data_IF_476392704724
#
_entry.id   IF_476392704724
#
_cell.length_a   1.000
_cell.length_b   1.000
_cell.length_c   1.000
_cell.angle_alpha   90.00
_cell.angle_beta   90.00
_cell.angle_gamma   90.00
#
_symmetry.space_group_name_H-M   'P 1'
#
loop_
_entity.id
_entity.type
_entity.pdbx_description
1 polymer ?
#
# COMPACT_ATOMS: atom_id res chain seq x y z
N UNK A 1 -5.16 -22.27 -11.72
CA UNK A 1 -3.84 -21.73 -11.48
C UNK A 1 -3.55 -21.75 -10.39
N UNK A 2 -2.19 -22.22 -9.71
CA UNK A 2 -2.16 -22.60 -8.33
C UNK A 2 -2.13 -21.04 -7.80
N UNK A 3 -2.47 -21.12 -6.43
CA UNK A 3 -2.70 -19.69 -5.60
C UNK A 3 -1.41 -19.99 -4.96
N UNK A 4 -0.11 -19.29 -5.41
CA UNK A 4 0.99 -18.73 -4.47
C UNK A 4 0.63 -18.54 -3.41
N UNK A 5 1.03 -19.13 -2.51
CA UNK A 5 1.38 -18.98 -1.03
C UNK A 5 1.82 -18.09 -0.60
N UNK A 6 1.32 -16.75 -0.13
CA UNK A 6 2.20 -16.02 0.00
C UNK A 6 3.72 -16.72 1.41
N UNK A 7 4.07 -16.21 1.47
CA UNK A 7 5.57 -16.96 2.56
C UNK A 7 5.20 -16.45 3.48
N UNK A 8 5.17 -16.97 4.84
CA UNK A 8 4.77 -17.16 6.38
C UNK A 8 5.34 -15.70 7.03
N UNK A 9 6.22 -15.00 6.52
CA UNK A 9 7.06 -13.86 6.81
C UNK A 9 6.31 -12.78 6.80
N UNK A 10 5.42 -12.78 6.02
CA UNK A 10 4.39 -11.55 5.83
C UNK A 10 3.45 -11.38 6.79
N UNK A 11 3.10 -12.14 7.85
CA UNK A 11 2.16 -12.41 8.98
C UNK A 11 2.95 -11.82 10.38
N UNK A 12 3.75 -10.45 9.94
CA UNK A 12 4.37 -10.04 11.03
C UNK A 12 3.16 -9.43 12.01
N UNK A 13 3.30 -10.15 13.05
CA UNK A 13 2.33 -9.97 14.53
C UNK A 13 1.15 -8.46 14.21
N UNK A 14 0.22 -8.00 13.71
CA UNK A 14 -0.15 -7.05 13.39
C UNK A 14 -0.46 -6.05 14.89
N UNK A 15 -0.46 -7.54 16.39
CA UNK A 15 -0.64 -7.09 17.33
C UNK A 15 0.37 -6.21 17.78
N UNK A 16 1.60 -6.25 17.67
CA UNK A 16 2.73 -5.38 17.57
C UNK A 16 2.89 -4.07 16.91
N UNK A 17 1.66 -3.20 16.61
CA UNK A 17 2.13 -2.18 15.32
C UNK A 17 1.98 -1.25 16.63
N UNK A 18 2.22 -0.17 16.35
CA UNK A 18 2.29 1.14 17.36
C UNK A 18 1.42 1.99 16.24
N UNK A 19 0.48 2.27 16.27
CA UNK A 19 -0.56 3.29 15.69
C UNK A 19 -0.09 4.49 15.62
N UNK A 20 0.20 5.44 14.68
CA UNK A 20 0.00 7.01 14.97
C UNK A 20 -0.79 7.71 15.61
N UNK A 21 -0.64 9.02 16.32
CA UNK A 21 -1.75 8.82 17.15
C UNK A 21 -3.00 9.35 16.44
N UNK A 22 -3.51 9.98 15.60
CA UNK A 22 -4.46 9.77 14.81
C UNK A 22 -5.50 8.67 14.36
N UNK A 23 -4.58 7.30 14.44
CA UNK A 23 -5.47 6.10 13.73
C UNK A 23 -5.38 5.21 14.96
N UNK A 24 -5.70 5.58 16.56
CA UNK A 24 -5.71 4.77 17.52
C UNK A 24 -7.12 4.45 17.87
N UNK A 25 -8.17 4.89 17.36
CA UNK A 25 -9.14 4.59 17.30
C UNK A 25 -9.91 3.43 16.16
N UNK A 26 -9.35 3.38 15.13
CA UNK A 26 -9.35 2.40 14.10
C UNK A 26 -8.44 1.37 15.05
N UNK A 27 -7.44 1.23 15.46
CA UNK A 27 -6.71 0.03 15.33
C UNK A 27 -7.84 -0.43 17.27
N UNK A 28 -8.20 0.26 17.94
CA UNK A 28 -8.91 0.01 18.88
C UNK A 28 -10.58 -0.79 18.13
N UNK A 29 -11.03 -0.18 16.96
CA UNK A 29 -11.96 -0.71 16.10
C UNK A 29 -11.78 -2.78 15.55
N UNK A 30 -10.34 -2.59 14.75
CA UNK A 30 -9.79 -3.32 14.73
C UNK A 30 -9.50 -4.98 15.54
N UNK A 31 -9.53 -4.18 16.85
CA UNK A 31 -9.48 -4.97 17.62
C UNK A 31 -10.95 -5.73 18.56
N UNK A 32 -11.99 -4.98 18.33
CA UNK A 32 -13.04 -5.17 18.45
C UNK A 32 -13.81 -6.18 17.65
N UNK A 33 -13.60 -6.06 16.57
CA UNK A 33 -13.91 -7.13 15.19
C UNK A 33 -13.42 -8.15 15.48
N UNK A 34 -12.05 -8.44 15.72
CA UNK A 34 -11.59 -8.99 15.70
C UNK A 34 -11.47 -10.20 16.94
N UNK A 35 -12.07 -9.81 17.26
CA UNK A 35 -12.69 -10.12 19.20
C UNK A 35 -14.13 -10.55 18.96
N UNK A 36 -14.96 -10.16 18.47
CA UNK A 36 -16.56 -10.33 17.87
C UNK A 36 -16.24 -11.60 17.56
N UNK A 37 -16.53 -12.86 18.46
CA UNK A 37 -16.94 -13.94 18.05
C UNK A 37 -18.90 -14.34 18.59
N UNK A 38 -19.60 -14.32 17.23
CA UNK A 38 -20.76 -15.21 17.55
C UNK A 38 -21.06 -16.30 16.87
N UNK A 39 -21.92 -17.44 17.60
CA UNK A 39 -22.17 -18.09 16.35
C UNK A 39 -22.80 -17.94 14.84
N UNK A 40 -22.40 -18.21 13.79
CA UNK A 40 -22.59 -17.82 12.75
C UNK A 40 -22.05 -16.81 12.36
N UNK A 41 -21.49 -15.55 12.87
CA UNK A 41 -20.40 -13.99 12.43
C UNK A 41 -19.15 -14.99 12.65
N UNK A 42 -18.69 -14.65 11.15
CA UNK A 42 -17.48 -14.50 10.89
C UNK A 42 -17.26 -13.10 10.33
N UNK A 43 -15.83 -12.52 11.00
CA UNK A 43 -15.39 -11.35 11.08
C UNK A 43 -13.80 -11.34 10.32
N UNK A 44 -13.81 -10.61 9.34
CA UNK A 44 -12.73 -10.36 8.86
C UNK A 44 -11.92 -8.66 8.99
N UNK A 45 -10.64 -8.77 8.93
CA UNK A 45 -9.83 -7.17 9.03
C UNK A 45 -9.41 -7.09 7.96
N UNK A 46 -9.61 -6.39 6.83
CA UNK A 46 -8.63 -6.09 5.57
C UNK A 46 -7.91 -4.90 6.50
N UNK A 47 -6.63 -5.07 5.76
CA UNK A 47 -5.67 -3.42 6.45
C UNK A 47 -5.29 -3.36 5.00
N UNK A 48 -5.89 -2.51 4.16
CA UNK A 48 -5.06 -2.61 2.89
C UNK A 48 -4.38 -1.19 3.04
N UNK A 49 -3.14 -1.35 2.22
CA UNK A 49 -2.11 -0.39 2.13
C UNK A 49 -2.72 1.26 1.60
N UNK A 50 -2.04 1.87 0.62
CA UNK A 50 -2.23 2.87 0.03
C UNK A 50 -2.77 2.54 -1.36
N UNK A 51 -4.51 2.77 -1.39
CA UNK A 51 -4.93 2.67 -2.12
C UNK A 51 -4.83 3.04 -4.00
N UNK A 52 -5.04 2.32 -4.89
CA UNK A 52 -4.67 3.76 -6.19
C UNK A 52 -5.66 2.96 -7.51
N UNK A 53 -5.92 3.60 -8.29
CA UNK A 53 -6.68 2.90 -9.21
C UNK A 53 -8.01 3.30 -9.29
N UNK A 54 -9.20 3.10 -9.97
CA UNK A 54 -10.28 3.37 -9.87
C UNK A 54 -11.41 4.18 -9.64
N UNK A 55 -10.53 5.64 -10.09
CA UNK A 55 -10.94 6.95 -9.00
C UNK A 55 -10.41 7.31 -7.84
N UNK A 56 -9.54 6.63 -7.59
CA UNK A 56 -8.51 6.92 -6.12
C UNK A 56 -8.17 8.08 -6.08
N UNK A 57 -8.37 8.85 -5.03
CA UNK A 57 -7.88 10.22 -5.02
C UNK A 57 -6.51 10.77 -4.21
N UNK A 58 -6.00 9.49 -3.68
CA UNK A 58 -4.73 9.39 -2.81
C UNK A 58 -3.47 10.02 -4.12
N UNK A 59 -3.39 9.58 -5.15
CA UNK A 59 -2.46 9.71 -6.33
C UNK A 59 -2.81 10.62 -7.38
N UNK A 60 -4.02 11.40 -7.21
CA UNK A 60 -4.66 12.17 -8.00
C UNK A 60 -3.67 13.52 -8.10
N UNK A 61 -3.68 14.01 -7.13
CA UNK A 61 -2.61 15.39 -7.22
C UNK A 61 -1.20 15.11 -8.18
N UNK A 62 -0.36 13.94 -7.96
CA UNK A 62 0.47 13.84 -8.66
C UNK A 62 0.32 13.64 -9.94
N UNK A 63 -0.81 12.56 -10.76
CA UNK A 63 -1.00 12.13 -11.50
C UNK A 63 -1.72 13.26 -12.44
N UNK A 64 -2.45 14.11 -12.02
CA UNK A 64 -2.93 15.53 -12.60
C UNK A 64 -1.37 16.84 -12.82
N UNK A 65 -0.35 17.01 -11.82
CA UNK A 65 1.00 17.70 -12.24
C UNK A 65 1.42 16.80 -13.60
N UNK A 66 2.05 15.26 -13.71
CA UNK A 66 2.19 14.85 -14.32
C UNK A 66 1.51 15.20 -15.78
N UNK A 67 0.23 14.87 -15.94
CA UNK A 67 -0.39 15.26 -16.81
C UNK A 67 -0.74 16.61 -17.52
N UNK A 68 0.09 17.73 -16.73
CA UNK A 68 -0.18 19.09 -16.90
C UNK A 68 1.27 19.32 -17.62
N UNK A 69 2.09 18.30 -17.53
CA UNK A 69 3.65 18.56 -17.76
C UNK A 69 4.47 19.42 -16.66
N UNK A 70 4.21 19.27 -15.60
CA UNK A 70 4.78 19.83 -14.35
C UNK A 70 5.69 19.36 -13.89
N UNK A 71 6.55 19.63 -13.21
CA UNK A 71 8.02 19.09 -12.51
C UNK A 71 7.29 18.31 -11.19
N UNK A 72 7.28 16.49 -11.16
CA UNK A 72 6.77 16.67 -9.65
C UNK A 72 7.87 16.10 -8.85
N UNK A 73 7.02 17.30 -7.67
CA UNK A 73 8.10 17.19 -6.63
C UNK A 73 8.00 15.97 -5.57
N UNK A 74 9.20 15.82 -4.63
CA UNK A 74 9.06 14.79 -3.47
C UNK A 74 8.44 14.67 -2.35
N UNK A 75 7.22 14.61 -2.34
CA UNK A 75 5.99 15.48 -1.40
C UNK A 75 6.89 14.76 0.13
N UNK A 76 7.86 14.05 0.75
CA UNK A 76 8.43 13.45 1.47
C UNK A 76 9.60 14.28 2.11
N UNK A 77 9.44 14.62 3.50
CA UNK A 77 10.58 14.94 4.30
C UNK A 77 12.18 13.79 3.73
N UNK A 78 12.10 13.11 3.56
CA UNK A 78 13.28 11.75 2.83
C UNK A 78 13.27 12.03 1.77
N UNK A 79 14.42 11.69 1.00
CA UNK A 79 14.69 11.28 -0.04
C UNK A 79 14.28 10.47 -1.23
N UNK A 80 13.11 9.95 -0.71
CA UNK A 80 11.94 9.07 -1.10
C UNK A 80 12.03 7.94 -1.16
N UNK A 81 13.13 7.24 -0.79
CA UNK A 81 13.67 5.86 -0.15
C UNK A 81 12.70 4.58 0.38
N UNK A 82 11.82 5.66 0.92
CA UNK A 82 10.52 4.99 1.70
C UNK A 82 9.70 4.03 0.67
N UNK A 83 9.50 2.88 1.37
CA UNK A 83 8.63 1.96 0.28
C UNK A 83 6.99 2.41 0.70
N UNK A 84 6.19 2.41 -0.01
CA UNK A 84 4.92 2.81 -0.44
C UNK A 84 4.39 1.38 -0.43
N UNK A 85 3.91 0.83 0.29
CA UNK A 85 2.50 -0.33 0.60
C UNK A 85 1.44 -0.08 -0.52
N UNK A 86 1.42 -0.49 -1.58
CA UNK A 86 0.43 -0.07 -2.53
C UNK A 86 -0.51 -1.17 -3.08
N UNK A 87 -1.80 -1.02 -2.71
CA UNK A 87 -2.42 -2.32 -3.65
C UNK A 87 -3.79 -1.20 -4.06
N UNK A 88 -3.68 -1.81 -5.55
CA UNK A 88 -4.87 -1.23 -6.37
C UNK A 88 -6.33 -2.10 -5.61
N UNK A 89 -7.20 -1.08 -6.16
CA UNK A 89 -8.74 -1.14 -5.47
C UNK A 89 -9.37 -2.02 -5.91
N UNK A 90 -8.95 -3.02 -7.27
CA UNK A 90 -9.74 -4.28 -7.91
C UNK A 90 -9.25 -5.05 -6.74
N UNK A 91 -8.27 -5.44 -6.74
CA UNK A 91 -7.45 -6.48 -5.62
C UNK A 91 -7.87 -5.97 -4.76
N UNK A 92 -7.97 -5.38 -3.81
CA UNK A 92 -9.05 -5.14 -2.56
C UNK A 92 -10.22 -5.87 -2.42
N UNK A 93 -11.08 -5.26 -3.51
CA UNK A 93 -12.05 -5.50 -3.99
C UNK A 93 -12.12 -7.21 -4.27
N UNK A 94 -11.15 -7.81 -4.96
CA UNK A 94 -11.20 -9.38 -5.29
C UNK A 94 -10.89 -10.02 -3.52
N UNK A 95 -9.98 -9.68 -2.84
CA UNK A 95 -9.83 -10.21 -1.67
C UNK A 95 -10.86 -9.96 -0.38
N UNK A 96 -11.10 -8.71 -0.81
CA UNK A 96 -12.75 -9.08 0.07
C UNK A 96 -14.05 -10.13 -0.66
N UNK A 97 -13.77 -10.34 -1.91
CA UNK A 97 -14.75 -11.45 -2.29
C UNK A 97 -14.32 -13.16 -1.82
N UNK A 98 -12.66 -12.96 -2.15
CA UNK A 98 -12.45 -14.59 -1.24
C UNK A 98 -12.77 -15.03 0.03
N UNK A 99 -12.96 -13.52 0.91
CA UNK A 99 -13.23 -13.59 2.31
C UNK A 99 -13.99 -14.05 2.67
N UNK A 100 -15.27 -13.81 1.50
CA UNK A 100 -16.69 -14.73 2.10
C UNK A 100 -17.02 -15.89 1.48
N UNK A 101 -15.87 -16.18 0.42
CA UNK A 101 -16.09 -17.42 0.47
C UNK A 101 -15.60 -18.61 0.90
N UNK A 102 -14.76 -17.94 1.51
CA UNK A 102 -13.10 -19.05 2.51
C UNK A 102 -13.29 -18.79 3.68
N UNK A 103 -12.86 -19.79 4.35
CA UNK A 103 -12.46 -19.54 5.97
C UNK A 103 -10.72 -19.70 6.31
N UNK A 104 -10.70 -18.06 6.02
CA UNK A 104 -9.64 -17.33 5.90
C UNK A 104 -9.24 -16.30 7.53
N UNK A 105 -8.01 -16.67 7.51
CA UNK A 105 -7.42 -15.72 8.72
C UNK A 105 -8.53 -14.34 9.09
N UNK A 106 -8.77 -13.91 10.34
CA UNK A 106 -9.45 -12.93 10.59
C UNK A 106 -8.99 -11.74 10.65
N UNK A 107 -7.64 -11.90 10.38
CA UNK A 107 -6.31 -10.23 10.06
C UNK A 107 -5.75 -10.64 8.83
N UNK A 108 -6.00 -9.92 7.79
CA UNK A 108 -5.15 -9.44 6.53
C UNK A 108 -4.65 -8.25 6.42
N UNK A 109 -3.33 -8.26 5.97
CA UNK A 109 -2.65 -7.33 5.18
C UNK A 109 -3.03 -7.29 3.74
N UNK A 110 -3.51 -6.50 3.23
CA UNK A 110 -3.52 -6.27 1.77
C UNK A 110 -2.87 -5.42 0.92
N UNK A 111 -1.40 -5.90 0.43
CA UNK A 111 -0.73 -4.80 -0.13
C UNK A 111 -0.40 -5.80 -1.49
N UNK A 112 -0.19 -4.63 -2.20
CA UNK A 112 0.96 -5.41 -3.68
C UNK A 112 2.20 -5.87 -3.35
N UNK A 113 2.26 -7.24 -4.27
CA UNK A 113 3.71 -8.08 -3.42
C UNK A 113 4.77 -6.98 -3.56
N UNK A 114 5.58 -6.91 -2.19
CA UNK A 114 6.63 -5.55 -2.31
C UNK A 114 7.43 -7.12 -3.29
N UNK A 115 8.04 -6.95 -4.50
CA UNK A 115 8.79 -6.89 -5.25
C UNK A 115 10.44 -6.90 -4.53
N UNK A 116 10.58 -7.16 -3.26
CA UNK A 116 11.66 -7.19 -2.21
C UNK A 116 12.33 -8.33 -2.58
N UNK A 117 11.27 -9.50 -2.72
CA UNK A 117 11.99 -11.09 -3.55
C UNK A 117 12.67 -10.95 -4.68
N UNK A 118 12.05 -9.73 -5.65
CA UNK A 118 12.74 -10.17 -7.15
C UNK A 118 13.92 -9.50 -7.00
N UNK A 119 14.24 -8.23 -6.28
CA UNK A 119 15.15 -7.08 -6.23
C UNK A 119 16.55 -7.83 -6.00
N UNK A 120 16.66 -9.10 -5.73
CA UNK A 120 17.74 -9.72 -5.59
C UNK A 120 17.96 -10.26 -6.29
N UNK A 121 17.16 -10.55 -7.75
CA UNK A 121 17.64 -11.18 -9.17
C UNK A 121 18.43 -9.89 -9.86
N UNK A 122 19.38 -9.93 -10.61
CA UNK A 122 19.61 -9.37 -11.38
C UNK A 122 18.65 -8.43 -12.44
N UNK A 123 18.09 -7.67 -12.66
CA UNK A 123 16.65 -7.00 -13.82
C UNK A 123 15.46 -7.31 -12.68
N UNK A 124 15.58 -7.71 -11.29
CA UNK A 124 13.99 -7.91 -11.21
C UNK A 124 13.38 -6.46 -11.15
N UNK A 125 11.98 -6.47 -11.19
CA UNK A 125 11.39 -4.93 -10.85
C UNK A 125 11.90 -4.10 -9.85
N UNK A 126 12.06 -3.31 -9.93
CA UNK A 126 12.87 -1.83 -9.42
C UNK A 126 11.26 -2.07 -7.65
N UNK A 127 11.83 -1.70 -6.68
CA UNK A 127 11.09 -1.47 -5.06
C UNK A 127 10.16 -0.48 -5.18
N UNK A 128 8.96 -0.62 -4.96
CA UNK A 128 7.77 0.62 -4.98
C UNK A 128 7.98 1.68 -3.95
N UNK A 129 9.54 2.57 -4.18
CA UNK A 129 9.24 3.69 -3.48
C UNK A 129 8.85 4.81 -3.74
N UNK A 130 8.67 5.87 -2.53
CA UNK A 130 8.11 6.77 -3.28
C UNK A 130 8.65 7.75 -4.69
N UNK A 131 10.56 7.90 -4.86
CA UNK A 131 10.95 8.00 -5.86
C UNK A 131 10.83 7.34 -6.96
N UNK A 132 10.82 6.37 -7.02
CA UNK A 132 10.39 5.31 -8.20
C UNK A 132 9.12 5.24 -8.84
N UNK A 133 8.22 5.65 -7.76
CA UNK A 133 6.92 6.31 -7.68
C UNK A 133 6.67 7.31 -9.19
N UNK A 134 7.33 8.49 -8.71
CA UNK A 134 7.26 9.81 -9.11
C UNK A 134 7.63 9.29 -10.22
N UNK A 135 9.19 9.24 -9.83
CA UNK A 135 9.90 9.45 -11.52
C UNK A 135 9.13 8.26 -12.62
N UNK A 136 8.49 7.25 -12.43
CA UNK A 136 7.99 6.65 -13.01
C UNK A 136 6.68 7.55 -13.89
N UNK A 137 5.96 7.75 -13.02
CA UNK A 137 4.56 8.98 -13.39
C UNK A 137 5.55 10.58 -14.12
N UNK A 138 6.30 10.72 -13.90
CA UNK A 138 6.79 11.89 -14.82
C UNK A 138 7.22 11.81 -16.04
N UNK A 139 8.37 10.49 -16.02
CA UNK A 139 8.55 9.62 -17.32
C UNK A 139 6.99 9.45 -18.29
N UNK A 140 6.35 8.50 -17.40
CA UNK A 140 5.75 7.88 -18.70
C UNK A 140 4.05 8.72 -18.84
N UNK A 141 3.98 10.00 -18.10
CA UNK A 141 2.86 11.00 -18.18
C UNK A 141 3.14 12.27 -18.31
N UNK A 142 4.76 12.76 -17.81
CA UNK A 142 5.23 13.77 -18.21
C UNK A 142 6.06 14.52 -18.77
N UNK A 143 6.97 15.48 -18.28
CA UNK A 143 8.19 15.73 -18.84
C UNK A 143 9.64 15.10 -18.51
N UNK A 144 9.08 13.95 -17.42
CA UNK A 144 10.78 13.28 -16.93
C UNK A 144 11.34 13.89 -15.72
N UNK A 145 11.05 15.11 -15.21
CA UNK A 145 11.42 15.98 -14.47
C UNK A 145 10.77 15.49 -13.17
N UNK A 146 11.61 15.77 -11.79
CA UNK A 146 11.60 15.40 -10.86
C UNK A 146 12.00 15.91 -9.53
N UNK A 147 11.22 17.23 -8.73
CA UNK A 147 12.39 18.15 -8.13
C UNK A 147 12.30 17.67 -6.85
N UNK A 148 14.12 18.14 -6.59
CA UNK A 148 14.02 17.31 -4.51
C UNK A 148 13.36 17.78 -3.70
N UNK A 149 13.26 16.63 -2.81
CA UNK A 149 12.66 16.67 -1.81
C UNK A 149 12.75 18.40 -0.74
N UNK A 150 11.81 19.54 -0.56
CA UNK A 150 12.13 20.51 -0.20
C UNK A 150 13.27 20.36 1.01
N UNK A 151 14.51 21.34 1.56
CA UNK A 151 15.35 21.12 2.41
C UNK A 151 14.19 21.29 3.38
N UNK A 152 15.00 20.07 4.84
CA UNK A 152 14.13 20.32 6.30
C UNK A 152 14.60 21.60 6.48
N UNK A 153 13.06 22.65 7.02
CA UNK A 153 13.42 23.39 7.93
C UNK A 153 14.49 23.02 9.13
N UNK A 154 14.83 23.79 9.82
CA UNK A 154 15.86 23.33 10.77
C UNK A 154 14.51 24.23 12.04
#
# INVERSE_FOLDING_TARGET
>A
MPMHQCPPRLQAPHHRRRPHSSYKDLVAVEKLVTKSKREGLRTHVVAAGLTYGAEEDLFHPLFKAAWNCQALPLLSMSDGSNVLPTIHINDVCSIVVKLLESESLPYLLAVDTPVVAAAEEEGGPLPQTLANVVAALSTELGVGEVLPAPPKDE
#
